data_IF_601484981537
#
_entry.id   IF_601484981537
#
_cell.length_a   1.000
_cell.length_b   1.000
_cell.length_c   1.000
_cell.angle_alpha   90.00
_cell.angle_beta   90.00
_cell.angle_gamma   90.00
#
_symmetry.space_group_name_H-M   'P 1'
#
loop_
_entity.id
_entity.type
_entity.pdbx_description
1 polymer ?
#
# COMPACT_ATOMS: atom_id res chain seq x y z
N UNK A 1 -27.66 -0.39 3.84
CA UNK A 1 -27.13 0.18 2.37
C UNK A 1 -28.01 -0.54 1.35
N UNK A 2 -28.64 0.19 0.52
CA UNK A 2 -30.02 -0.02 -1.01
C UNK A 2 -28.50 0.13 -1.93
N UNK A 3 -29.31 -0.57 -2.87
CA UNK A 3 -28.49 -1.33 -4.26
C UNK A 3 -28.07 0.14 -4.97
N UNK A 4 -29.04 1.22 -4.59
CA UNK A 4 -29.08 2.63 -5.18
C UNK A 4 -27.55 3.22 -4.44
N UNK A 5 -27.42 2.99 -2.84
CA UNK A 5 -26.48 3.78 -2.79
C UNK A 5 -25.15 3.43 -3.45
N UNK A 6 -24.71 1.80 -3.07
CA UNK A 6 -23.49 1.40 -4.14
C UNK A 6 -23.25 1.70 -5.27
N UNK A 7 -24.73 1.97 -6.36
CA UNK A 7 -24.50 2.66 -7.20
C UNK A 7 -23.89 3.45 -7.61
N UNK A 8 -24.57 4.44 -6.66
CA UNK A 8 -23.89 6.34 -6.37
C UNK A 8 -22.81 6.34 -6.45
N UNK A 9 -22.00 5.29 -5.42
CA UNK A 9 -20.62 5.07 -4.65
C UNK A 9 -19.53 4.40 -5.58
N UNK A 10 -19.89 4.03 -6.69
CA UNK A 10 -19.47 3.06 -7.42
C UNK A 10 -19.41 4.16 -9.00
N UNK A 11 -19.99 5.37 -8.78
CA UNK A 11 -20.38 6.21 -10.21
C UNK A 11 -19.18 7.31 -9.77
N UNK A 12 -19.48 7.34 -8.24
CA UNK A 12 -18.53 8.74 -7.91
C UNK A 12 -17.06 7.71 -7.82
N UNK A 13 -16.72 6.54 -7.63
CA UNK A 13 -15.13 6.14 -7.61
C UNK A 13 -15.01 6.10 -9.53
N UNK A 14 -15.82 6.03 -10.75
CA UNK A 14 -15.41 6.68 -11.94
C UNK A 14 -15.01 7.47 -12.32
N UNK A 15 -15.12 8.52 -11.40
CA UNK A 15 -14.71 10.11 -11.69
C UNK A 15 -13.42 10.15 -11.28
N UNK A 16 -12.71 9.78 -10.82
CA UNK A 16 -11.80 9.49 -10.04
C UNK A 16 -10.76 8.68 -10.91
N UNK A 17 -10.68 8.59 -11.98
CA UNK A 17 -9.81 7.53 -13.25
C UNK A 17 -9.12 7.97 -13.84
N UNK A 18 -9.19 9.40 -14.73
CA UNK A 18 -8.59 10.44 -15.61
C UNK A 18 -7.48 10.95 -13.99
N UNK A 19 -8.12 10.87 -12.90
CA UNK A 19 -6.62 11.87 -11.90
C UNK A 19 -5.96 10.93 -11.87
N UNK A 20 -6.62 9.81 -11.53
CA UNK A 20 -5.59 8.29 -11.09
C UNK A 20 -4.50 8.38 -12.64
N UNK A 21 -4.75 8.32 -13.30
CA UNK A 21 -4.04 7.81 -15.15
C UNK A 21 -3.13 9.47 -15.05
N UNK A 22 -3.13 10.36 -14.56
CA UNK A 22 -2.84 11.92 -14.68
C UNK A 22 -1.55 11.50 -13.71
N UNK A 23 -2.17 11.14 -12.71
CA UNK A 23 -0.73 11.39 -11.31
C UNK A 23 0.13 10.15 -11.29
N UNK A 24 -0.24 8.75 -12.23
CA UNK A 24 0.78 7.82 -11.83
C UNK A 24 1.96 8.60 -13.08
N UNK A 25 1.74 9.30 -14.52
CA UNK A 25 2.25 9.58 -15.26
C UNK A 25 2.87 10.25 -15.16
N UNK A 26 2.53 11.52 -13.78
CA UNK A 26 2.87 12.96 -13.19
C UNK A 26 4.29 12.08 -12.49
N UNK A 27 4.03 11.08 -11.35
CA UNK A 27 5.03 10.50 -11.11
C UNK A 27 6.17 9.61 -11.62
N UNK A 28 6.07 8.93 -12.67
CA UNK A 28 6.57 8.56 -13.28
C UNK A 28 7.70 9.89 -13.76
N UNK A 29 6.86 10.68 -14.40
CA UNK A 29 8.04 11.81 -15.53
C UNK A 29 8.69 12.15 -14.55
N UNK A 30 8.35 12.73 -12.95
CA UNK A 30 9.02 13.53 -12.05
C UNK A 30 10.22 12.53 -11.67
N UNK A 31 9.99 11.52 -11.76
CA UNK A 31 10.98 10.28 -10.97
C UNK A 31 12.36 10.41 -12.27
N UNK A 32 11.90 10.17 -13.16
CA UNK A 32 13.12 10.30 -14.22
C UNK A 32 13.32 11.18 -14.61
N UNK A 33 12.75 12.93 -14.38
CA UNK A 33 13.58 14.18 -14.41
C UNK A 33 14.91 14.53 -13.13
N UNK A 34 13.87 13.58 -12.31
CA UNK A 34 15.38 13.48 -10.83
C UNK A 34 16.61 12.23 -10.98
N UNK A 35 16.59 11.47 -12.37
CA UNK A 35 17.45 10.63 -12.51
C UNK A 35 16.95 9.35 -12.65
N UNK A 36 16.17 9.25 -11.14
CA UNK A 36 15.99 7.79 -10.63
C UNK A 36 15.84 6.62 -11.39
N UNK A 37 16.24 5.46 -11.34
CA UNK A 37 16.13 4.70 -12.74
C UNK A 37 15.02 3.82 -12.26
N UNK A 38 13.64 3.84 -13.04
CA UNK A 38 12.46 3.88 -13.42
C UNK A 38 12.27 1.81 -13.07
N UNK A 39 13.55 1.28 -13.58
CA UNK A 39 13.26 0.13 -12.95
C UNK A 39 12.92 -0.40 -11.78
N UNK A 40 13.99 0.22 -11.11
CA UNK A 40 13.96 0.20 -9.95
C UNK A 40 12.40 0.62 -9.03
N UNK A 41 11.63 1.87 -9.82
CA UNK A 41 10.62 2.63 -9.26
C UNK A 41 9.34 1.62 -9.16
N UNK A 42 8.01 1.65 -8.38
CA UNK A 42 6.96 1.34 -8.40
C UNK A 42 6.20 1.84 -8.60
N UNK A 43 5.15 2.12 -9.25
CA UNK A 43 4.01 3.76 -9.33
C UNK A 43 2.62 2.50 -9.26
N UNK A 44 1.49 2.61 -8.36
CA UNK A 44 0.47 1.74 -8.09
C UNK A 44 0.02 2.87 -7.77
N UNK A 45 -1.54 3.04 -8.60
CA UNK A 45 -2.90 3.59 -8.42
C UNK A 45 -3.69 2.63 -8.01
N UNK A 46 -4.83 2.78 -7.11
CA UNK A 46 -5.66 2.05 -6.79
C UNK A 46 -7.19 3.53 -6.54
N UNK A 47 -8.23 2.30 -6.59
CA UNK A 47 -9.57 3.11 -6.11
C UNK A 47 -9.74 2.51 -4.78
N UNK A 48 -9.88 3.39 -3.27
CA UNK A 48 -10.69 3.00 -2.46
C UNK A 48 -11.59 2.17 -1.80
N UNK A 49 -11.49 0.69 -1.17
CA UNK A 49 -12.41 0.27 -0.70
C UNK A 49 -13.95 0.54 -0.29
N UNK A 50 -15.26 -0.51 -0.61
CA UNK A 50 -16.43 0.38 -0.53
C UNK A 50 -16.47 -0.33 1.07
N UNK A 51 -16.17 -0.67 1.62
CA UNK A 51 -16.13 -0.85 3.08
C UNK A 51 -15.13 -0.17 3.77
N UNK A 52 -14.03 0.37 3.62
CA UNK A 52 -13.66 1.23 4.11
C UNK A 52 -14.15 2.74 3.80
N UNK A 53 -14.80 3.13 2.56
CA UNK A 53 -15.67 4.37 2.60
C UNK A 53 -16.80 4.60 3.46
N UNK A 54 -17.70 3.28 3.63
CA UNK A 54 -18.35 2.99 4.36
C UNK A 54 -17.95 3.63 6.09
N UNK A 55 -16.92 2.86 6.56
CA UNK A 55 -16.44 3.05 7.65
C UNK A 55 -16.11 4.53 8.06
N UNK A 56 -15.44 5.12 6.47
CA UNK A 56 -14.82 6.53 7.46
C UNK A 56 -16.19 7.67 7.30
N UNK A 57 -16.78 7.29 6.42
CA UNK A 57 -18.33 7.75 6.83
C UNK A 57 -19.32 7.60 7.98
N UNK A 58 -19.38 6.55 8.52
CA UNK A 58 -19.41 6.17 9.82
C UNK A 58 -19.05 6.52 10.86
N UNK A 59 -17.54 7.04 11.20
CA UNK A 59 -16.35 7.68 12.02
C UNK A 59 -16.68 9.04 11.75
N UNK A 60 -17.09 9.88 10.37
CA UNK A 60 -17.26 11.04 10.52
C UNK A 60 -18.54 11.34 9.81
N UNK A 61 -19.68 11.67 11.06
CA UNK A 61 -21.21 11.51 10.46
C UNK A 61 -21.27 13.10 9.52
N UNK A 62 -20.58 13.83 9.64
CA UNK A 62 -20.45 14.66 8.98
C UNK A 62 -20.30 14.79 7.78
N UNK A 63 -19.30 14.03 7.33
CA UNK A 63 -18.57 13.92 6.25
C UNK A 63 -19.51 13.10 4.73
N UNK A 64 -19.07 14.21 3.77
CA UNK A 64 -20.10 14.04 2.32
C UNK A 64 -18.67 13.30 1.46
N UNK A 65 -19.56 12.06 0.73
CA UNK A 65 -18.56 11.47 -0.38
C UNK A 65 -17.46 12.52 -0.75
N UNK A 66 -18.33 13.68 -1.25
CA UNK A 66 -17.11 14.49 -2.25
C UNK A 66 -16.30 15.63 -1.73
N UNK A 67 -16.22 15.20 -0.07
CA UNK A 67 -14.98 15.85 1.08
C UNK A 67 -14.13 14.36 1.42
N UNK A 68 -14.01 13.46 0.63
CA UNK A 68 -13.33 12.09 0.82
C UNK A 68 -11.78 12.14 0.14
N UNK A 69 -10.82 12.43 0.85
CA UNK A 69 -9.55 12.75 0.10
C UNK A 69 -8.57 11.68 -0.67
N UNK A 70 -8.95 10.50 -0.18
CA UNK A 70 -8.19 9.45 -0.03
C UNK A 70 -9.06 7.95 -1.25
N UNK A 71 -10.18 9.06 -1.68
CA UNK A 71 -10.77 7.84 -2.94
C UNK A 71 -9.96 7.68 -4.29
N UNK A 72 -9.10 8.09 -4.54
CA UNK A 72 -8.34 8.21 -5.41
C UNK A 72 -6.79 7.78 -4.68
N UNK A 73 -6.27 7.21 -4.88
CA UNK A 73 -4.53 6.78 -4.13
C UNK A 73 -3.66 6.29 -4.92
N UNK A 74 -2.66 7.51 -4.95
CA UNK A 74 -1.62 6.55 -6.15
C UNK A 74 -0.38 6.41 -4.81
N UNK A 75 0.57 5.46 -5.63
CA UNK A 75 1.64 5.35 -4.37
C UNK A 75 3.13 5.46 -5.44
N UNK A 76 4.00 5.16 -4.99
CA UNK A 76 5.06 5.49 -5.45
C UNK A 76 6.23 5.32 -4.65
N UNK A 77 7.07 3.49 -4.66
CA UNK A 77 7.95 3.32 -4.15
C UNK A 77 9.04 3.26 -5.07
N UNK A 78 9.85 3.95 -4.24
CA UNK A 78 11.84 4.98 -4.18
C UNK A 78 12.54 3.76 -4.00
N UNK A 79 13.77 3.71 -4.68
CA UNK A 79 15.04 2.54 -4.03
C UNK A 79 15.38 3.19 -3.41
N UNK A 80 16.04 4.61 -2.29
CA UNK A 80 16.27 5.05 -1.62
C UNK A 80 15.07 6.29 -0.63
N UNK A 81 15.47 6.44 0.64
CA UNK A 81 14.72 7.80 1.55
C UNK A 81 15.40 9.05 0.68
N UNK A 82 17.01 8.91 0.48
CA UNK A 82 16.83 10.25 -0.05
C UNK A 82 16.10 10.88 -1.93
N UNK A 83 15.71 9.17 -2.26
CA UNK A 83 15.03 9.77 -3.68
C UNK A 83 13.69 10.25 -3.13
N UNK A 84 12.99 9.70 -1.96
CA UNK A 84 11.76 10.09 -1.71
C UNK A 84 11.58 11.60 -1.08
N UNK A 85 12.53 12.19 -0.69
CA UNK A 85 12.66 13.38 0.08
C UNK A 85 12.90 14.11 -1.18
N UNK A 86 14.04 14.16 -2.18
CA UNK A 86 14.02 14.63 -3.96
C UNK A 86 12.90 14.81 -4.30
N UNK A 87 11.78 13.43 -4.76
CA UNK A 87 10.66 13.89 -5.15
C UNK A 87 9.77 14.83 -4.56
N UNK A 88 9.98 14.03 -3.42
CA UNK A 88 8.25 15.07 -2.54
C UNK A 88 9.03 16.47 -2.38
N UNK A 89 10.19 17.51 -2.46
CA UNK A 89 10.34 18.61 -2.85
C UNK A 89 10.11 19.13 -4.08
N UNK A 90 10.46 18.05 -5.21
CA UNK A 90 9.71 18.54 -6.71
C UNK A 90 8.47 18.72 -6.94
N UNK A 91 7.62 17.74 -6.08
CA UNK A 91 6.33 17.54 -5.63
C UNK A 91 5.98 18.59 -5.40
N UNK A 92 5.82 19.34 -4.53
CA UNK A 92 5.76 20.41 -3.53
C UNK A 92 5.91 21.57 -4.56
N UNK A 93 6.57 21.95 -5.00
CA UNK A 93 7.19 23.24 -5.85
C UNK A 93 6.81 23.10 -7.06
N UNK A 94 6.32 22.03 -7.51
CA UNK A 94 5.79 21.87 -9.43
C UNK A 94 4.17 22.80 -8.66
N UNK A 95 4.26 23.72 -9.84
CA UNK A 95 3.54 24.24 -10.42
C UNK A 95 2.61 23.47 -11.47
N UNK A 96 1.55 23.27 -10.90
CA UNK A 96 0.35 22.51 -11.43
C UNK A 96 -1.17 22.53 -11.64
N UNK A 97 -1.53 21.90 -12.43
CA UNK A 97 -3.14 22.21 -12.90
C UNK A 97 -3.93 21.64 -11.25
N UNK A 98 -3.36 21.09 -10.43
CA UNK A 98 -4.25 20.76 -9.13
C UNK A 98 -3.07 21.41 -7.82
N UNK A 99 -3.69 22.23 -6.98
CA UNK A 99 -3.54 22.76 -6.01
C UNK A 99 -3.11 21.05 -4.62
N UNK A 100 -1.60 21.68 -4.04
CA UNK A 100 -1.27 21.18 -2.81
C UNK A 100 -2.00 21.55 -1.70
N UNK A 101 -3.11 20.51 -1.13
CA UNK A 101 -3.65 21.12 -0.17
C UNK A 101 -3.15 20.21 1.19
N UNK A 102 -2.57 19.29 1.30
CA UNK A 102 -2.18 18.79 2.35
C UNK A 102 -0.91 17.93 2.63
N UNK A 103 0.76 18.34 3.37
CA UNK A 103 1.52 17.22 2.92
C UNK A 103 1.88 16.78 4.60
N UNK A 104 1.88 15.70 4.91
CA UNK A 104 2.25 15.40 6.19
C UNK A 104 3.44 13.74 6.39
N UNK A 105 4.28 14.27 6.98
CA UNK A 105 5.80 13.34 6.84
C UNK A 105 6.10 12.47 7.92
N UNK A 106 5.16 11.09 7.57
CA UNK A 106 5.58 10.11 8.28
C UNK A 106 6.37 9.64 8.21
N UNK A 107 7.71 10.12 7.74
CA UNK A 107 9.02 9.69 7.91
C UNK A 107 9.93 10.34 8.77
N UNK A 108 9.54 11.58 8.99
CA UNK A 108 10.20 12.87 10.09
C UNK A 108 9.19 12.47 11.25
N UNK A 109 8.26 12.16 11.28
CA UNK A 109 7.18 11.79 12.36
C UNK A 109 6.47 10.58 12.41
N UNK A 110 7.15 9.86 12.92
CA UNK A 110 6.33 8.31 12.49
C UNK A 110 5.14 8.04 13.26
N UNK A 111 4.26 7.32 12.99
CA UNK A 111 2.69 7.35 13.26
C UNK A 111 3.28 6.18 14.95
N UNK A 112 2.80 6.15 16.03
CA UNK A 112 2.87 5.43 17.01
C UNK A 112 2.74 3.66 16.67
N UNK A 113 1.83 3.29 15.57
CA UNK A 113 2.22 1.61 15.20
C UNK A 113 3.80 1.30 14.35
N UNK A 114 4.33 2.65 14.08
CA UNK A 114 5.63 2.38 13.21
C UNK A 114 5.47 2.64 12.11
N UNK A 115 4.66 3.70 11.33
CA UNK A 115 3.82 3.27 9.89
C UNK A 115 4.80 4.70 9.05
N UNK A 116 5.51 4.98 8.38
CA UNK A 116 6.14 5.55 7.78
C UNK A 116 5.82 5.70 6.27
N UNK A 117 5.89 6.90 6.29
CA UNK A 117 5.27 7.60 4.27
C UNK A 117 5.08 8.76 4.55
N UNK A 118 5.82 9.34 3.03
CA UNK A 118 5.38 10.91 2.82
C UNK A 118 3.80 11.11 2.27
N UNK A 119 2.87 11.73 2.87
CA UNK A 119 1.36 11.71 2.39
C UNK A 119 1.12 13.35 1.73
N UNK A 120 0.68 13.51 0.44
CA UNK A 120 0.55 14.45 -0.42
C UNK A 120 -0.60 14.50 -0.78
N UNK A 121 -1.54 15.53 -0.17
CA UNK A 121 -3.39 15.64 -0.79
C UNK A 121 -2.77 16.65 -2.00
N UNK A 122 -3.42 16.48 -3.07
CA UNK A 122 -3.90 17.25 -3.85
C UNK A 122 -5.20 17.23 -4.68
N UNK A 123 -5.56 18.25 -4.80
CA UNK A 123 -6.99 18.96 -5.41
C UNK A 123 -7.16 19.44 -7.07
N UNK A 124 -7.73 18.93 -8.24
CA UNK A 124 -8.22 19.22 -9.15
C UNK A 124 -8.39 20.35 -8.86
N UNK A 125 -7.95 21.69 -9.91
CA UNK A 125 -8.61 22.70 -10.24
C UNK A 125 -9.76 23.38 -11.13
N UNK A 126 -10.61 23.51 -11.06
CA UNK A 126 -11.78 23.60 -11.89
C UNK A 126 -12.58 22.78 -12.46
N UNK A 127 -12.51 21.50 -11.33
CA UNK A 127 -13.66 20.57 -11.31
C UNK A 127 -14.45 21.03 -10.77
N UNK A 128 -15.86 20.52 -10.55
CA UNK A 128 -16.90 20.59 -9.56
C UNK A 128 -17.93 19.39 -10.32
N UNK A 129 -17.84 18.36 -9.05
CA UNK A 129 -17.23 18.58 -7.67
C UNK A 129 -15.86 18.45 -7.83
N UNK A 130 -15.15 18.82 -6.44
CA UNK A 130 -13.96 18.66 -6.78
C UNK A 130 -13.56 17.41 -6.38
N UNK A 131 -12.29 16.62 -7.25
CA UNK A 131 -11.45 16.02 -7.17
C UNK A 131 -10.24 16.35 -6.33
N UNK A 132 -10.49 14.83 -5.72
CA UNK A 132 -8.77 15.18 -4.45
C UNK A 132 -8.25 13.44 -5.41
N UNK A 133 -6.75 13.57 -4.79
CA UNK A 133 -6.11 12.20 -4.98
C UNK A 133 -4.98 11.99 -3.44
N UNK A 134 -4.99 10.80 -2.71
CA UNK A 134 -3.43 11.10 -1.84
C UNK A 134 -2.60 9.82 -2.87
N UNK A 135 -1.10 10.67 -2.77
CA UNK A 135 -0.22 10.35 -2.52
C UNK A 135 0.72 9.34 -1.37
N UNK A 136 1.24 8.73 -1.91
CA UNK A 136 1.70 8.21 -0.85
C UNK A 136 3.31 7.71 -1.56
N UNK A 137 4.20 8.65 -1.01
CA UNK A 137 5.48 8.65 -1.16
C UNK A 137 5.92 7.47 -0.38
N UNK A 138 7.19 6.80 -0.92
CA UNK A 138 7.96 5.47 0.50
C UNK A 138 9.18 5.16 -0.43
N UNK A 139 10.19 4.59 0.54
CA UNK A 139 11.26 4.24 -0.25
C UNK A 139 11.19 2.31 0.37
N UNK A 140 11.83 1.86 -0.58
CA UNK A 140 11.46 0.26 -0.29
C UNK A 140 11.31 -0.60 0.96
N UNK A 141 12.65 0.33 2.04
CA UNK A 141 12.13 -0.60 3.38
C UNK A 141 10.82 0.13 4.14
N UNK A 142 10.29 1.19 3.66
CA UNK A 142 8.83 1.95 4.16
C UNK A 142 8.10 0.79 3.54
N UNK A 143 8.05 0.23 2.27
CA UNK A 143 7.10 -0.41 1.99
C UNK A 143 6.84 -1.87 2.23
N UNK A 144 8.03 -2.48 2.44
CA UNK A 144 8.32 -3.54 3.02
C UNK A 144 7.36 -4.00 4.41
N UNK A 145 7.75 -2.99 5.30
CA UNK A 145 7.16 -2.91 6.27
C UNK A 145 5.66 -2.71 6.50
N UNK A 146 5.40 -1.74 5.61
CA UNK A 146 3.96 -1.57 5.55
C UNK A 146 2.87 -3.32 4.88
N UNK A 147 3.66 -3.88 3.83
CA UNK A 147 3.47 -4.97 3.38
C UNK A 147 3.26 -5.91 4.35
N UNK A 148 4.47 -6.28 5.27
CA UNK A 148 4.68 -7.14 6.44
C UNK A 148 3.29 -7.14 6.84
N UNK A 149 3.02 -5.65 7.62
CA UNK A 149 1.61 -5.67 8.43
C UNK A 149 0.42 -6.01 7.96
N UNK A 150 0.28 -5.87 6.69
CA UNK A 150 -0.93 -6.38 5.82
C UNK A 150 -0.68 -8.07 5.79
N UNK A 151 0.32 -8.54 5.27
CA UNK A 151 0.44 -9.85 5.24
C UNK A 151 0.21 -10.63 6.56
N UNK A 152 0.67 -9.84 7.50
CA UNK A 152 -0.06 -10.53 9.07
C UNK A 152 -0.74 -10.52 9.85
N UNK A 153 -1.69 -9.19 9.52
CA UNK A 153 -2.57 -8.71 9.44
C UNK A 153 -3.60 -9.72 8.83
N UNK A 154 -3.60 -10.17 7.65
CA UNK A 154 -4.08 -11.05 6.98
C UNK A 154 -4.41 -12.39 7.25
N UNK A 155 -2.88 -12.77 7.69
CA UNK A 155 -2.79 -14.43 8.28
C UNK A 155 -3.70 -14.37 9.77
N UNK A 156 -3.40 -13.65 10.66
CA UNK A 156 -3.72 -13.64 12.16
C UNK A 156 -5.28 -13.32 12.23
N UNK A 157 -5.67 -12.73 10.62
CA UNK A 157 -7.45 -12.12 10.74
C UNK A 157 -7.60 -11.42 11.92
N UNK A 158 -6.72 -10.25 11.34
CA UNK A 158 -6.09 -8.98 12.96
C UNK A 158 -5.69 -7.81 12.05
N UNK A 159 -5.97 -6.39 12.29
CA UNK A 159 -5.78 -5.60 11.51
C UNK A 159 -4.81 -4.61 12.69
N UNK A 160 -3.59 -5.02 12.45
CA UNK A 160 -2.65 -4.10 13.11
C UNK A 160 -2.40 -2.41 13.44
N UNK A 161 -2.90 -2.12 12.43
CA UNK A 161 -3.00 -0.57 12.14
C UNK A 161 -4.33 0.19 12.82
N UNK A 162 -5.25 -0.33 13.30
CA UNK A 162 -6.12 -0.21 14.12
C UNK A 162 -5.53 -0.54 15.84
N UNK A 163 -4.27 -1.21 16.08
CA UNK A 163 -4.38 -1.48 17.13
C UNK A 163 -4.38 -3.19 17.55
N UNK A 164 -5.64 -3.68 16.85
CA UNK A 164 -6.25 -4.71 17.23
C UNK A 164 -4.79 -5.96 16.75
N UNK A 165 -4.56 -7.28 17.82
CA UNK A 165 -3.46 -7.81 17.45
C UNK A 165 -2.77 -8.09 19.08
N UNK A 166 -1.87 -8.89 19.10
CA UNK A 166 -1.17 -9.34 20.61
C UNK A 166 -0.02 -8.24 20.54
N UNK A 167 -0.11 -7.92 21.91
CA UNK A 167 1.14 -6.73 21.89
C UNK A 167 2.24 -6.96 21.30
N UNK A 168 2.52 -8.65 21.50
CA UNK A 168 3.63 -8.81 20.86
C UNK A 168 4.01 -8.83 19.37
N UNK A 169 2.82 -8.84 18.52
CA UNK A 169 2.73 -8.16 17.11
C UNK A 169 2.91 -6.44 17.03
N UNK A 170 2.80 -5.86 17.65
CA UNK A 170 2.55 -4.61 18.05
C UNK A 170 4.04 -4.15 18.55
N UNK A 171 4.82 -5.08 19.54
CA UNK A 171 6.11 -4.55 19.60
C UNK A 171 7.04 -4.82 18.94
N UNK A 172 6.66 -6.24 17.74
CA UNK A 172 7.57 -6.57 16.65
C UNK A 172 7.44 -5.14 16.04
N UNK A 173 6.33 -5.38 15.16
CA UNK A 173 6.32 -3.97 13.98
C UNK A 173 7.15 -2.65 14.74
N UNK A 174 6.74 -2.34 15.75
CA UNK A 174 7.44 -0.81 16.28
C UNK A 174 9.03 -0.85 16.04
N UNK A 175 9.74 -2.17 16.83
CA UNK A 175 11.04 -2.23 16.38
C UNK A 175 11.79 -2.35 15.20
N UNK A 176 10.72 -3.15 14.45
CA UNK A 176 11.11 -3.49 13.33
C UNK A 176 11.09 -1.94 12.06
N UNK A 177 10.21 -1.47 12.43
CA UNK A 177 10.24 0.23 11.67
C UNK A 177 11.55 1.25 12.74
N UNK A 178 12.05 0.92 13.82
CA UNK A 178 13.07 1.63 14.24
C UNK A 178 13.93 1.10 13.47
N UNK A 179 14.27 -0.41 13.14
CA UNK A 179 15.52 -0.97 12.80
C UNK A 179 15.67 -0.14 11.87
N UNK A 180 14.86 -0.56 10.57
CA UNK A 180 14.85 0.11 9.22
C UNK A 180 14.95 2.12 8.93
N UNK A 181 14.29 2.57 9.93
CA UNK A 181 14.64 3.61 9.77
C UNK A 181 16.23 3.99 10.20
N UNK A 182 16.91 3.69 11.47
CA UNK A 182 18.48 3.28 11.66
C UNK A 182 19.35 3.24 9.81
N UNK A 183 19.18 2.25 9.74
CA UNK A 183 19.18 1.86 7.95
C UNK A 183 18.79 3.18 6.84
N UNK A 184 17.89 3.79 7.26
CA UNK A 184 17.91 4.70 6.20
C UNK A 184 17.84 5.94 6.58
N UNK A 185 19.07 6.58 7.59
CA UNK A 185 19.39 7.57 8.18
C UNK A 185 18.37 8.52 8.84
N UNK A 186 17.35 7.65 9.26
CA UNK A 186 15.56 8.88 9.78
C UNK A 186 15.13 8.35 11.16
N UNK A 187 14.33 9.10 12.14
CA UNK A 187 14.16 8.98 13.47
C UNK A 187 13.87 7.89 13.77
N UNK A 188 14.17 7.16 14.38
CA UNK A 188 13.33 6.13 15.14
C UNK A 188 12.25 6.50 15.92
N UNK A 189 11.12 5.74 16.30
CA UNK A 189 9.76 5.63 17.67
C UNK A 189 10.52 6.52 18.48
N UNK A 190 9.99 7.34 19.13
CA UNK A 190 10.28 8.17 20.70
C UNK A 190 10.49 7.53 21.88
N UNK A 191 9.47 6.37 21.95
CA UNK A 191 9.90 4.56 22.72
C UNK A 191 11.49 4.16 22.57
N UNK A 192 12.22 4.48 21.57
CA UNK A 192 13.49 3.77 20.96
C UNK A 192 14.57 4.42 21.02
N UNK A 193 14.11 5.65 20.98
CA UNK A 193 15.46 6.71 21.42
C UNK A 193 16.58 6.45 22.23
N UNK A 194 16.25 6.05 23.34
CA UNK A 194 17.07 5.49 24.21
C UNK A 194 17.78 4.13 24.42
N UNK A 195 17.56 3.45 23.16
CA UNK A 195 18.29 2.29 22.97
C UNK A 195 19.47 2.58 21.70
N UNK A 196 20.52 1.85 21.78
CA UNK A 196 21.67 1.61 21.18
C UNK A 196 21.09 0.94 20.10
N UNK A 197 21.65 0.59 19.27
CA UNK A 197 21.63 -0.33 17.91
C UNK A 197 21.76 -1.67 18.30
N UNK A 198 22.40 -2.18 19.06
CA UNK A 198 22.71 -3.22 19.64
C UNK A 198 21.32 -3.94 20.54
N UNK A 199 21.16 -2.82 21.39
CA UNK A 199 19.77 -2.92 22.01
C UNK A 199 18.48 -3.43 21.50
N UNK A 200 18.51 -2.55 20.21
CA UNK A 200 17.13 -2.35 19.71
C UNK A 200 17.40 -4.08 19.25
N UNK A 201 18.21 -4.29 18.46
CA UNK A 201 18.40 -5.41 17.70
C UNK A 201 18.34 -6.76 18.33
N UNK A 202 18.61 -6.97 19.58
CA UNK A 202 18.61 -7.89 20.50
C UNK A 202 17.10 -8.23 20.77
N UNK A 203 16.58 -6.99 21.22
CA UNK A 203 15.03 -6.98 21.69
C UNK A 203 14.33 -7.52 20.00
N UNK A 204 14.81 -6.79 18.56
CA UNK A 204 14.09 -7.26 17.59
C UNK A 204 14.23 -8.69 17.07
N UNK A 205 15.37 -9.44 17.21
CA UNK A 205 15.76 -10.22 17.32
C UNK A 205 14.86 -11.71 18.30
N UNK A 206 14.54 -11.05 19.33
CA UNK A 206 14.35 -12.04 20.39
C UNK A 206 12.86 -11.96 20.16
N UNK A 207 11.60 -10.71 19.33
CA UNK A 207 10.93 -10.81 19.14
C UNK A 207 10.32 -12.20 17.62
N UNK A 208 11.38 -11.76 16.81
CA UNK A 208 11.23 -12.61 15.53
C UNK A 208 11.27 -14.18 15.78
N UNK A 209 12.08 -14.20 17.15
CA UNK A 209 11.95 -16.13 17.27
C UNK A 209 11.17 -16.20 18.43
N UNK A 210 10.21 -15.36 19.04
CA UNK A 210 9.12 -15.59 20.10
C UNK A 210 7.80 -15.86 19.10
N UNK A 211 7.99 -15.23 18.13
CA UNK A 211 6.91 -15.19 17.31
C UNK A 211 7.06 -16.08 16.29
N UNK A 212 7.60 -17.27 15.85
CA UNK A 212 8.48 -17.69 15.08
C UNK A 212 8.39 -17.26 13.57
N UNK A 213 8.96 -15.84 13.07
CA UNK A 213 8.18 -14.88 12.32
C UNK A 213 8.89 -15.58 10.74
N UNK A 214 10.20 -15.99 10.68
CA UNK A 214 10.80 -16.63 9.62
C UNK A 214 10.29 -18.15 9.26
N UNK A 215 10.17 -18.98 10.10
CA UNK A 215 9.57 -20.20 9.62
C UNK A 215 8.04 -20.07 9.39
N UNK A 216 7.52 -19.05 9.72
CA UNK A 216 5.68 -18.11 9.60
C UNK A 216 5.72 -18.22 7.74
N UNK A 217 6.79 -17.00 7.63
CA UNK A 217 6.62 -16.53 6.61
C UNK A 217 7.23 -17.86 5.18
N UNK A 218 8.04 -18.46 5.62
CA UNK A 218 8.50 -19.32 4.61
C UNK A 218 7.49 -20.34 4.46
N UNK A 219 6.81 -20.96 5.79
CA UNK A 219 5.37 -21.76 5.23
C UNK A 219 4.32 -21.04 4.38
N UNK A 220 3.94 -19.73 4.67
CA UNK A 220 2.97 -18.86 3.42
C UNK A 220 3.81 -18.96 2.08
N UNK A 221 4.83 -18.43 2.29
CA UNK A 221 5.71 -17.95 0.28
C UNK A 221 5.29 -19.41 -0.51
N UNK A 222 5.77 -20.89 0.93
CA UNK A 222 5.63 -22.09 -0.56
C UNK A 222 3.68 -22.32 -0.06
N UNK A 223 3.22 -22.00 0.57
CA UNK A 223 1.80 -22.07 0.64
C UNK A 223 0.76 -21.44 -0.56
N UNK A 224 1.45 -20.49 -0.80
CA UNK A 224 1.05 -19.24 -2.05
C UNK A 224 1.58 -19.07 -3.30
N UNK A 225 2.41 -20.20 -2.96
CA UNK A 225 3.52 -19.74 -4.71
C UNK A 225 2.34 -20.58 -5.86
N UNK A 226 1.71 -19.03 -6.40
CA UNK A 226 0.29 -19.03 -6.79
C UNK A 226 0.82 -19.32 -8.24
N UNK A 227 -0.54 -19.92 -8.98
CA UNK A 227 -0.95 -20.20 -10.41
C UNK A 227 -0.50 -18.99 -11.10
N UNK A 228 -0.57 -17.87 -10.61
CA UNK A 228 -0.67 -16.46 -11.46
C UNK A 228 0.75 -16.92 -11.93
N UNK A 229 2.15 -17.03 -11.32
CA UNK A 229 3.57 -17.31 -12.17
C UNK A 229 3.44 -18.06 -13.30
N UNK A 230 2.62 -18.98 -13.29
CA UNK A 230 2.37 -20.12 -14.46
C UNK A 230 1.62 -19.37 -15.52
N UNK A 231 0.77 -18.74 -15.03
CA UNK A 231 -0.52 -17.77 -16.17
C UNK A 231 -0.07 -16.67 -16.64
N UNK A 232 1.59 -16.98 -16.01
CA UNK A 232 2.05 -15.28 -16.88
C UNK A 232 2.71 -15.07 -18.29
N UNK A 233 2.21 -16.60 -18.88
CA UNK A 233 2.58 -16.61 -20.62
C UNK A 233 1.68 -15.62 -21.27
N UNK A 234 2.07 -14.78 -21.74
CA UNK A 234 1.77 -14.71 -23.73
C UNK A 234 0.43 -13.37 -23.63
N UNK A 235 1.10 -12.65 -23.42
CA UNK A 235 0.28 -11.55 -24.16
C UNK A 235 -0.93 -10.40 -23.90
N UNK A 236 -1.41 -10.79 -22.46
CA UNK A 236 -2.38 -9.79 -21.65
C UNK A 236 -1.41 -8.32 -21.58
N UNK A 237 -1.80 -7.43 -22.40
CA UNK A 237 -1.95 -6.05 -21.98
C UNK A 237 -2.99 -5.69 -21.39
N UNK A 238 -2.70 -5.19 -19.97
CA UNK A 238 -4.42 -4.27 -19.43
C UNK A 238 -3.39 -3.28 -18.48
N UNK A 239 -4.42 -1.99 -18.26
CA UNK A 239 -3.53 -1.85 -17.57
C UNK A 239 -4.21 -1.67 -15.88
N UNK A 240 -5.22 -2.13 -15.95
CA UNK A 240 -6.27 -2.76 -14.68
C UNK A 240 -6.09 -3.77 -14.18
N UNK A 241 -5.76 -4.54 -13.12
CA UNK A 241 -5.79 -5.71 -12.36
C UNK A 241 -6.80 -5.59 -11.24
N UNK A 242 -7.83 -6.42 -11.36
CA UNK A 242 -8.82 -6.91 -10.24
C UNK A 242 -8.36 -8.19 -9.61
N UNK A 243 -7.71 -7.83 -8.45
CA UNK A 243 -6.75 -9.00 -7.34
C UNK A 243 -8.01 -9.54 -6.87
N UNK A 244 -8.03 -10.78 -6.36
CA UNK A 244 -8.66 -11.66 -5.61
C UNK A 244 -7.90 -12.62 -4.66
N UNK A 245 -7.60 -12.12 -3.60
CA UNK A 245 -6.88 -13.27 -2.55
C UNK A 245 -8.36 -13.98 -1.73
N UNK A 246 -7.59 -14.83 -1.83
CA UNK A 246 -8.83 -16.46 -0.74
C UNK A 246 -7.78 -17.33 -0.39
N UNK A 247 -7.81 -16.96 0.81
CA UNK A 247 -6.98 -16.61 2.06
C UNK A 247 -7.10 -18.52 2.70
N UNK A 248 -8.80 -18.97 2.52
CA UNK A 248 -9.37 -20.43 2.97
C UNK A 248 -8.50 -21.14 1.75
N UNK A 249 -8.97 -20.95 0.17
CA UNK A 249 -8.37 -21.68 -0.43
C UNK A 249 -6.64 -21.34 -0.89
N UNK A 250 -6.08 -21.03 -0.29
CA UNK A 250 -4.45 -20.67 -0.71
C UNK A 250 -4.40 -19.80 -1.83
N UNK A 251 -5.20 -19.10 -2.62
CA UNK A 251 -5.17 -18.63 -3.98
C UNK A 251 -5.25 -17.17 -4.38
N UNK A 252 -4.84 -16.70 -5.31
CA UNK A 252 -5.08 -15.24 -5.78
C UNK A 252 -5.17 -15.33 -7.11
N UNK A 253 -6.20 -15.04 -7.52
CA UNK A 253 -6.95 -14.53 -9.23
C UNK A 253 -6.77 -13.42 -9.33
N UNK A 254 -5.94 -13.19 -10.37
CA UNK A 254 -6.01 -11.77 -11.39
C UNK A 254 -6.36 -11.77 -12.62
N UNK A 255 -7.68 -11.06 -12.76
CA UNK A 255 -8.51 -10.42 -14.01
C UNK A 255 -7.90 -9.14 -14.46
N UNK A 256 -7.28 -9.06 -15.56
CA UNK A 256 -6.48 -7.87 -16.28
C UNK A 256 -7.84 -7.61 -17.23
N UNK A 257 -7.25 -6.09 -17.56
CA UNK A 257 -8.79 -5.19 -18.21
C UNK A 257 -7.78 -4.29 -18.84
N UNK A 258 -7.67 -4.01 -20.05
CA UNK A 258 -7.47 -2.65 -20.82
C UNK A 258 -8.32 -1.56 -20.27
N UNK A 259 -7.51 -0.12 -20.53
CA UNK A 259 -7.77 0.96 -19.98
C UNK A 259 -9.48 0.89 -20.31
N UNK A 260 -9.45 1.17 -21.72
CA UNK A 260 -11.03 1.38 -22.10
C UNK A 260 -12.35 0.60 -21.20
N UNK A 261 -11.70 -0.91 -20.43
CA UNK A 261 -12.80 -1.63 -19.85
C UNK A 261 -12.55 -0.96 -18.29
N UNK A 262 -12.32 0.26 -18.11
CA UNK A 262 -12.30 0.55 -17.03
C UNK A 262 -13.64 0.11 -15.78
N UNK A 263 -14.51 0.60 -16.49
CA UNK A 263 -16.21 0.79 -15.80
C UNK A 263 -16.42 -0.74 -15.64
N UNK A 264 -16.27 -2.20 -16.30
CA UNK A 264 -16.37 -2.85 -16.43
C UNK A 264 -15.64 -3.50 -15.86
N UNK A 265 -14.62 -3.20 -15.04
CA UNK A 265 -13.37 -3.70 -13.93
C UNK A 265 -14.05 -3.24 -12.65
N UNK A 266 -14.40 -1.90 -12.69
CA UNK A 266 -15.07 -1.64 -11.48
C UNK A 266 -16.27 -2.21 -11.53
N UNK A 267 -17.31 -2.43 -11.90
CA UNK A 267 -18.78 -2.53 -11.55
C UNK A 267 -17.98 -4.61 -10.76
N UNK A 268 -17.32 -5.14 -11.81
CA UNK A 268 -16.65 -6.30 -11.15
C UNK A 268 -16.69 -6.43 -9.90
N UNK A 269 -15.69 -5.01 -9.80
CA UNK A 269 -14.89 -4.85 -8.25
C UNK A 269 -15.85 -4.84 -7.30
N UNK A 270 -17.18 -3.97 -7.59
CA UNK A 270 -18.37 -3.51 -6.75
C UNK A 270 -19.24 -4.64 -6.31
N UNK A 271 -19.19 -5.74 -7.12
CA UNK A 271 -20.01 -6.96 -7.21
C UNK A 271 -19.63 -8.23 -6.17
N UNK A 272 -18.23 -8.31 -6.70
CA UNK A 272 -17.05 -8.85 -5.91
C UNK A 272 -17.12 -8.12 -4.00
N UNK A 273 -17.04 -7.28 -3.57
CA UNK A 273 -16.69 -6.31 -2.75
C UNK A 273 -18.15 -6.54 -2.08
N UNK A 274 -19.35 -6.49 -2.71
CA UNK A 274 -21.03 -6.95 -1.84
C UNK A 274 -21.10 -7.76 -1.93
N UNK A 275 -20.82 -9.00 -2.67
CA UNK A 275 -20.86 -10.59 -1.91
C UNK A 275 -20.33 -11.01 -0.59
N UNK A 276 -18.71 -10.52 -0.95
CA UNK A 276 -17.87 -10.50 0.18
C UNK A 276 -17.62 -9.23 1.31
N UNK A 277 -18.42 -8.69 1.47
CA UNK A 277 -18.26 -7.18 2.07
C UNK A 277 -17.79 -8.09 3.84
N UNK A 278 -18.34 -8.96 4.35
CA UNK A 278 -18.19 -9.66 5.33
C UNK A 278 -17.37 -10.82 5.66
N UNK A 279 -16.94 -11.13 4.90
CA UNK A 279 -15.99 -12.12 4.45
C UNK A 279 -14.16 -12.09 4.69
N UNK A 280 -13.44 -12.32 6.38
CA UNK A 280 -12.30 -12.06 6.37
C UNK A 280 -11.17 -12.47 5.68
N UNK A 281 -11.62 -13.27 4.93
CA UNK A 281 -10.94 -14.40 3.72
C UNK A 281 -10.46 -13.89 2.46
N UNK A 282 -11.66 -13.41 2.18
CA UNK A 282 -11.92 -12.77 0.52
C UNK A 282 -11.41 -11.35 0.82
N UNK A 283 -10.12 -11.09 0.07
CA UNK A 283 -9.34 -9.44 -0.02
C UNK A 283 -9.39 -9.47 -1.60
N UNK A 284 -10.07 -8.17 -1.86
CA UNK A 284 -9.85 -7.87 -3.06
C UNK A 284 -9.70 -6.66 -3.20
N UNK A 285 -8.63 -6.24 -4.42
CA UNK A 285 -8.65 -4.73 -4.58
C UNK A 285 -8.59 -4.85 -6.51
N UNK A 286 -9.34 -3.19 -7.05
CA UNK A 286 -8.99 -3.03 -8.30
C UNK A 286 -7.81 -1.84 -8.12
N UNK A 287 -6.70 -2.06 -9.05
CA UNK A 287 -5.63 -1.55 -8.93
C UNK A 287 -4.71 -1.22 -10.41
N UNK A 288 -4.16 0.52 -10.57
CA UNK A 288 -3.26 -0.06 -11.94
C UNK A 288 -2.23 0.37 -11.34
N UNK A 289 -1.36 -0.69 -12.42
CA UNK A 289 0.29 -0.36 -12.56
C UNK A 289 0.37 0.02 -13.58
N UNK A 290 1.17 0.63 -14.30
CA UNK A 290 2.20 0.90 -15.19
C UNK A 290 2.82 -0.26 -16.03
N UNK A 291 2.97 -1.71 -15.27
CA UNK A 291 3.41 -2.91 -16.00
C UNK A 291 2.77 -3.72 -15.02
N UNK A 292 2.41 -4.80 -15.97
CA UNK A 292 1.43 -5.77 -15.11
C UNK A 292 2.56 -6.45 -14.55
N UNK A 293 3.99 -6.86 -15.02
CA UNK A 293 4.79 -7.58 -14.66
C UNK A 293 5.32 -6.86 -12.93
N UNK A 294 5.03 -5.74 -12.89
CA UNK A 294 5.18 -4.92 -11.58
C UNK A 294 4.37 -4.93 -10.61
N UNK A 295 2.98 -5.63 -10.82
CA UNK A 295 1.99 -5.85 -9.97
C UNK A 295 2.36 -6.65 -8.38
N UNK A 296 2.85 -7.63 -8.83
CA UNK A 296 3.27 -9.09 -7.36
C UNK A 296 4.52 -7.47 -6.18
N UNK A 297 5.08 -7.09 -7.56
CA UNK A 297 5.71 -5.84 -6.74
C UNK A 297 5.20 -4.95 -5.81
N UNK A 298 3.83 -4.36 -6.63
CA UNK A 298 3.14 -3.10 -5.81
C UNK A 298 2.47 -3.26 -5.07
N UNK A 299 1.86 -5.11 -4.64
CA UNK A 299 0.83 -5.25 -3.94
C UNK A 299 0.97 -6.31 -3.69
N UNK A 300 2.23 -7.00 -3.33
CA UNK A 300 2.92 -8.39 -2.79
C UNK A 300 2.05 -8.90 -1.64
N UNK A 301 1.39 -8.10 -0.63
CA UNK A 301 0.29 -8.59 0.14
C UNK A 301 -0.52 -9.86 -0.57
N UNK A 302 -1.52 -9.46 -1.66
CA UNK A 302 -2.17 -10.13 -2.28
C UNK A 302 -1.65 -11.31 -2.95
N UNK A 303 -0.49 -11.41 -3.21
CA UNK A 303 0.27 -12.48 -4.11
C UNK A 303 0.92 -13.62 -2.52
N UNK A 304 1.09 -13.02 -1.42
CA UNK A 304 1.82 -13.53 -0.11
C UNK A 304 3.25 -13.48 -0.34
N UNK A 305 3.58 -12.55 -1.10
CA UNK A 305 5.34 -12.68 -1.76
C UNK A 305 5.92 -11.86 -0.17
N UNK A 306 6.48 -12.45 0.26
CA UNK A 306 7.09 -12.23 1.55
C UNK A 306 9.11 -12.01 1.72
N UNK A 307 9.06 -12.44 0.27
CA UNK A 307 10.71 -12.95 0.34
C UNK A 307 11.74 -11.50 0.33
N UNK A 308 11.41 -10.68 0.14
CA UNK A 308 11.97 -9.29 0.79
C UNK A 308 11.74 -9.05 1.98
N UNK A 309 10.62 -9.34 2.87
CA UNK A 309 10.68 -9.12 4.12
C UNK A 309 11.67 -9.98 4.81
N UNK A 310 11.52 -11.42 4.24
CA UNK A 310 12.36 -12.83 5.03
C UNK A 310 13.72 -12.53 4.74
N UNK A 311 14.01 -11.29 3.96
CA UNK A 311 15.57 -11.26 3.11
C UNK A 311 15.69 -10.51 4.39
N UNK A 312 15.00 -9.31 4.72
CA UNK A 312 15.59 -8.02 5.57
C UNK A 312 15.81 -9.03 6.68
N UNK A 313 14.67 -9.52 7.31
CA UNK A 313 14.74 -10.56 8.89
C UNK A 313 15.96 -11.14 9.04
N UNK A 314 16.04 -11.57 8.00
CA UNK A 314 17.65 -12.42 8.60
C UNK A 314 18.75 -12.02 8.53
N UNK A 315 18.98 -10.88 7.79
CA UNK A 315 19.67 -10.56 7.49
C UNK A 315 20.51 -9.53 9.09
N UNK A 316 18.73 -9.11 9.56
CA UNK A 316 18.96 -8.44 11.11
C UNK A 316 18.82 -9.47 12.25
N UNK A 317 19.19 -10.86 11.83
CA UNK A 317 19.13 -11.56 12.66
C UNK A 317 20.80 -12.37 12.64
N UNK A 318 21.26 -12.35 11.56
CA UNK A 318 22.67 -12.41 11.26
C UNK A 318 23.65 -11.07 11.66
N UNK A 319 23.04 -10.53 11.84
CA UNK A 319 23.66 -8.73 12.35
C UNK A 319 24.57 -8.22 11.05
N UNK A 320 24.14 -8.31 9.76
CA UNK A 320 24.40 -8.14 8.63
C UNK A 320 23.76 -7.05 8.11
N UNK A 321 22.35 -6.69 8.62
CA UNK A 321 21.32 -5.52 7.77
C UNK A 321 22.21 -4.08 8.49
#
# INVERSE_FOLDING_TARGET
>A
MKDEDLRILNQWRAHHDATLIYYGKMLKHEAGKLGIDLDQVTIAERVKRIHSMILKLQRFPQMQLSMMDDIAGARIVLPTNQDVLHLTNALKEKKSKHALIKLSNYIAHPKQDGYRSIHIIYRAKNQSPSIQIEIQVRSQLQHIWATGVEVFGTLEKTSFKTGDGSQAWQVFFRLLSSRFAIKENTPVLPEHERYSIKQLNTKLVQMIRKLNIIELLQAYTSMYASDWRQKRRKGRSGKYALITLNTQKNHTNVDIYPERKFTEALEKYASIEKIHHSSKDINVVLVNVDHINKLEQAYPNYFMDTKALSTHLSKIVLGEF
#
